data_IF_071529035991
#
_entry.id   IF_071529035991
#
_cell.length_a   1.000
_cell.length_b   1.000
_cell.length_c   1.000
_cell.angle_alpha   90.00
_cell.angle_beta   90.00
_cell.angle_gamma   90.00
#
_symmetry.space_group_name_H-M   'P 1'
#
loop_
_entity.id
_entity.type
_entity.pdbx_description
1 polymer ?
#
# COMPACT_ATOMS: atom_id res chain seq x y z
N UNK A 1 -5.29 -0.14 12.83
CA UNK A 1 -4.28 0.76 12.45
C UNK A 1 -2.95 -0.25 11.53
N UNK A 2 -2.87 -0.32 10.88
CA UNK A 2 -1.39 -0.95 10.29
C UNK A 2 -0.25 0.25 11.01
N UNK A 3 0.67 -0.17 11.55
CA UNK A 3 1.79 0.46 11.95
C UNK A 3 3.02 0.04 11.20
N UNK A 4 2.65 -0.66 9.91
CA UNK A 4 4.05 -1.58 9.50
C UNK A 4 4.73 -0.02 8.31
N UNK A 5 6.15 -0.38 9.09
CA UNK A 5 7.14 0.39 8.31
C UNK A 5 7.39 0.26 6.72
N UNK A 6 7.44 0.73 5.65
CA UNK A 6 7.46 0.64 4.26
C UNK A 6 8.30 1.43 3.71
N UNK A 7 9.20 0.88 2.80
CA UNK A 7 10.01 1.78 1.35
C UNK A 7 9.05 2.25 0.04
N UNK A 8 8.69 3.22 0.05
CA UNK A 8 7.98 3.84 -1.05
C UNK A 8 8.79 4.12 -2.17
N UNK A 9 8.80 3.71 -3.10
CA UNK A 9 10.04 3.69 -4.31
C UNK A 9 8.66 4.99 -5.35
N UNK A 10 9.44 5.97 -6.12
CA UNK A 10 8.49 6.54 -6.82
C UNK A 10 9.08 6.04 -8.13
N UNK A 11 8.16 6.68 -9.55
CA UNK A 11 8.62 6.11 -10.42
C UNK A 11 9.76 6.74 -10.92
N UNK A 12 10.10 7.85 -10.64
CA UNK A 12 11.58 8.61 -11.17
C UNK A 12 12.72 7.84 -10.29
N UNK A 13 12.70 6.96 -9.40
CA UNK A 13 13.94 6.17 -8.54
C UNK A 13 13.77 6.85 -7.42
N UNK A 14 13.36 8.16 -6.82
CA UNK A 14 13.33 8.63 -5.39
C UNK A 14 12.64 7.76 -4.51
N UNK A 15 13.30 7.11 -3.36
CA UNK A 15 12.83 6.26 -2.67
C UNK A 15 12.28 7.00 -1.30
N UNK A 16 11.12 7.03 -0.47
CA UNK A 16 10.60 7.47 0.43
C UNK A 16 10.59 6.42 1.76
N UNK A 17 11.23 6.68 2.98
CA UNK A 17 10.52 6.03 3.83
C UNK A 17 9.57 6.40 5.17
N UNK A 18 8.76 5.34 5.50
CA UNK A 18 7.81 6.12 6.74
C UNK A 18 7.27 5.03 6.98
N UNK A 19 6.05 5.32 7.82
CA UNK A 19 4.63 4.33 7.84
C UNK A 19 3.61 4.92 7.13
N UNK A 20 2.72 4.24 6.57
CA UNK A 20 1.19 4.77 6.02
C UNK A 20 0.05 4.61 7.09
N UNK A 21 0.29 6.30 6.70
CA UNK A 21 -0.39 6.99 8.03
C UNK A 21 -2.28 6.75 7.77
N UNK A 22 -2.37 6.76 6.30
CA UNK A 22 -3.77 6.98 5.44
C UNK A 22 -3.72 6.70 4.25
N UNK A 23 -4.98 6.28 3.55
CA UNK A 23 -4.89 5.78 2.08
C UNK A 23 -6.37 6.05 1.95
N UNK A 24 -6.34 6.80 0.39
CA UNK A 24 -7.65 6.51 -0.27
C UNK A 24 -7.38 5.93 -1.71
N UNK A 25 -8.47 6.18 -2.31
CA UNK A 25 -8.42 5.49 -4.05
C UNK A 25 -7.14 5.74 -4.94
N UNK A 26 -6.70 6.84 -4.51
CA UNK A 26 -5.62 8.46 -5.66
C UNK A 26 -4.88 8.24 -4.86
N UNK A 27 -4.47 8.37 -4.18
CA UNK A 27 -3.00 8.95 -2.89
C UNK A 27 -3.07 7.89 -1.72
N UNK A 28 -1.64 8.18 -1.13
CA UNK A 28 -1.12 7.20 0.74
C UNK A 28 -0.41 8.17 1.37
N UNK A 29 -1.15 8.66 2.34
CA UNK A 29 -0.14 9.15 3.18
C UNK A 29 1.04 8.49 4.11
N UNK A 30 2.17 8.94 3.82
CA UNK A 30 3.13 8.32 4.18
C UNK A 30 3.95 9.26 5.87
N UNK A 31 3.90 8.96 6.52
CA UNK A 31 4.24 9.85 8.13
C UNK A 31 5.83 9.46 8.28
N UNK A 32 6.55 10.14 8.57
CA UNK A 32 8.08 9.90 9.31
C UNK A 32 8.35 11.35 10.49
N UNK A 33 8.90 10.60 11.58
CA UNK A 33 9.53 11.81 12.58
C UNK A 33 8.53 13.07 12.72
N UNK A 34 7.32 12.76 12.64
CA UNK A 34 5.78 13.61 12.45
C UNK A 34 6.01 14.64 11.43
N UNK A 35 6.56 14.43 10.41
CA UNK A 35 6.01 15.02 9.02
C UNK A 35 5.19 13.91 8.56
N UNK A 36 4.19 14.28 8.21
CA UNK A 36 3.35 13.81 6.46
C UNK A 36 3.61 14.11 5.33
N UNK A 37 3.66 12.94 4.55
CA UNK A 37 3.93 13.00 3.11
C UNK A 37 2.55 12.74 2.12
N UNK A 38 2.02 13.28 1.24
CA UNK A 38 1.22 12.75 0.33
C UNK A 38 1.43 12.01 -1.00
N UNK A 39 1.86 11.28 -1.26
CA UNK A 39 2.09 10.05 -2.28
C UNK A 39 0.63 9.98 -3.19
N UNK A 40 0.73 10.72 -4.40
CA UNK A 40 -0.18 10.07 -5.22
C UNK A 40 0.04 8.59 -6.17
N UNK A 41 -0.75 7.84 -6.14
CA UNK A 41 -0.17 6.60 -6.31
C UNK A 41 0.18 6.43 -7.61
N UNK A 42 0.06 7.00 -8.86
CA UNK A 42 0.30 7.39 -9.95
C UNK A 42 2.16 8.12 -10.26
N UNK A 43 2.34 8.28 -9.19
CA UNK A 43 3.69 8.65 -9.19
C UNK A 43 4.79 7.40 -8.44
N UNK A 44 4.60 6.36 -7.73
CA UNK A 44 4.72 5.07 -6.66
C UNK A 44 4.62 4.15 -7.90
N UNK A 45 6.04 3.50 -7.72
CA UNK A 45 6.60 2.25 -8.59
C UNK A 45 5.80 0.66 -7.83
N UNK A 46 6.85 0.85 -6.36
CA UNK A 46 6.60 -0.39 -5.88
C UNK A 46 6.36 0.21 -4.22
N UNK A 47 5.97 -0.58 -3.46
CA UNK A 47 5.76 -0.05 -1.88
C UNK A 47 6.35 -1.57 -1.29
N UNK A 48 7.74 -1.88 -0.44
CA UNK A 48 7.63 -2.62 -0.09
C UNK A 48 7.87 -2.37 1.42
N UNK A 49 7.18 -3.38 2.01
CA UNK A 49 7.08 -3.79 3.43
C UNK A 49 8.68 -3.84 4.23
N UNK A 50 8.67 -3.74 5.64
CA UNK A 50 9.66 -3.87 6.28
C UNK A 50 9.55 -4.99 6.90
N UNK A 51 8.41 -5.63 6.82
CA UNK A 51 8.69 -7.20 7.36
C UNK A 51 7.42 -7.65 6.55
N UNK A 52 7.51 -8.93 6.25
CA UNK A 52 6.47 -10.58 5.64
C UNK A 52 5.16 -9.55 6.06
N UNK A 53 4.10 -9.49 4.75
CA UNK A 53 2.70 -9.06 5.22
C UNK A 53 1.98 -10.31 4.96
N UNK A 54 1.32 -10.43 6.16
CA UNK A 54 0.27 -11.46 5.76
C UNK A 54 -1.02 -11.52 5.15
N UNK A 55 -1.23 -11.94 3.99
CA UNK A 55 -2.55 -11.69 2.41
C UNK A 55 -3.27 -12.68 3.00
N UNK A 56 -3.41 -14.30 3.62
CA UNK A 56 -4.26 -15.50 3.52
C UNK A 56 -5.42 -14.76 3.30
N UNK A 57 -6.00 -13.61 4.43
CA UNK A 57 -7.44 -13.02 4.30
C UNK A 57 -7.89 -12.25 3.12
N UNK A 58 -6.72 -11.72 2.40
CA UNK A 58 -7.16 -11.46 0.83
C UNK A 58 -7.74 -12.29 -0.32
N UNK A 59 -6.94 -13.28 -0.65
CA UNK A 59 -7.73 -14.43 -1.05
C UNK A 59 -9.06 -14.80 -1.41
N UNK A 60 -9.67 -15.08 0.09
CA UNK A 60 -10.94 -15.77 -0.10
C UNK A 60 -12.37 -14.78 -0.56
N UNK A 61 -11.67 -13.09 -0.86
CA UNK A 61 -12.31 -11.93 -1.26
C UNK A 61 -12.60 -11.98 -2.96
N UNK A 62 -12.07 -12.92 -3.59
CA UNK A 62 -11.86 -12.44 -4.81
C UNK A 62 -12.84 -14.05 -5.23
N UNK A 63 -12.96 -14.98 -4.40
CA UNK A 63 -13.29 -16.50 -5.17
C UNK A 63 -15.11 -16.46 -4.95
N UNK A 64 -15.84 -15.27 -4.91
CA UNK A 64 -17.20 -15.36 -4.95
C UNK A 64 -17.70 -14.64 -6.52
N UNK A 65 -17.15 -15.49 -7.68
CA UNK A 65 -17.46 -15.61 -8.67
C UNK A 65 -18.59 -16.49 -8.31
N UNK A 66 -19.94 -16.68 -8.60
CA UNK A 66 -20.89 -17.65 -9.11
C UNK A 66 -20.63 -18.57 -10.37
N UNK A 67 -20.53 -19.67 -10.65
CA UNK A 67 -20.28 -20.77 -11.55
C UNK A 67 -21.59 -20.04 -11.91
N UNK A 68 -21.36 -19.23 -12.86
CA UNK A 68 -23.02 -19.51 -13.93
C UNK A 68 -23.54 -20.61 -14.66
N UNK A 69 -23.53 -21.54 -13.93
CA UNK A 69 -24.25 -23.01 -14.81
C UNK A 69 -25.57 -22.04 -15.14
N UNK A 70 -25.84 -21.48 -16.28
CA UNK A 70 -27.10 -21.74 -17.25
C UNK A 70 -26.49 -21.76 -18.67
#
# INVERSE_FOLDING_TARGET
>A
EAEVQVTMFLVNGVMLQGRIAAYDLFCTLLERDGFVQLAYKHAVSTIQPAEPVDLSDWEDADDDEPDDDE
#
